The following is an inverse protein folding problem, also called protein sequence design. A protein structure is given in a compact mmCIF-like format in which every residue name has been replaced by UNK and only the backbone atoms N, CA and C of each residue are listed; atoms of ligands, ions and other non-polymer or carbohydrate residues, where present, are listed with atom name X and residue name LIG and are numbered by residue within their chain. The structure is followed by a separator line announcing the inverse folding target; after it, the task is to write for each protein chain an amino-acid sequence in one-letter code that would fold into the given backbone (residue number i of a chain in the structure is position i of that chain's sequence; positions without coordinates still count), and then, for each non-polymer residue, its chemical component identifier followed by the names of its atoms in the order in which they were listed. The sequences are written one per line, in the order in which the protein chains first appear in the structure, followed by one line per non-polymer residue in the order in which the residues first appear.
data_IF_471092810154
#
_entry.id   IF_471092810154
#
_cell.length_a   1.000
_cell.length_b   1.000
_cell.length_c   1.000
_cell.angle_alpha   90.00
_cell.angle_beta   90.00
_cell.angle_gamma   90.00
#
_symmetry.space_group_name_H-M   'P 1'
#
loop_
_entity.id
_entity.type
_entity.pdbx_description
1 polymer ?
#
# COMPACT_ATOMS: atom_id res chain seq x y z
N UNK A 1 6.61 -10.59 8.13
CA UNK A 1 7.13 -9.45 7.51
C UNK A 1 8.59 -9.36 8.04
N UNK A 2 9.39 -9.37 7.46
CA UNK A 2 10.67 -8.83 8.25
C UNK A 2 11.10 -7.34 8.60
N UNK A 3 11.75 -7.41 9.51
CA UNK A 3 12.20 -5.72 9.50
C UNK A 3 13.55 -5.23 9.45
N UNK A 4 14.26 -6.38 9.14
CA UNK A 4 15.57 -5.81 8.16
C UNK A 4 15.33 -4.73 7.72
N UNK A 5 16.03 -3.50 7.95
CA UNK A 5 15.87 -2.44 6.51
C UNK A 5 16.83 -3.16 5.19
N UNK A 6 16.93 -3.44 4.50
CA UNK A 6 17.18 -4.39 3.33
C UNK A 6 15.71 -4.49 2.56
N UNK A 7 14.92 -5.05 3.82
CA UNK A 7 13.83 -5.87 3.37
C UNK A 7 12.73 -5.02 3.31
N UNK A 8 13.06 -3.64 3.94
CA UNK A 8 11.55 -2.52 3.64
C UNK A 8 11.48 -1.81 2.30
N UNK A 9 11.38 -2.73 1.64
CA UNK A 9 11.03 -2.33 0.24
C UNK A 9 9.71 -2.29 -0.25
N UNK A 10 8.99 -1.47 -1.35
CA UNK A 10 7.98 -1.93 -1.88
C UNK A 10 7.96 -2.77 -2.89
N UNK A 11 8.66 -2.88 -3.45
CA UNK A 11 8.71 -4.24 -4.60
C UNK A 11 8.67 -5.57 -3.56
N UNK A 12 7.67 -6.42 -4.35
CA UNK A 12 7.15 -7.54 -4.21
C UNK A 12 7.92 -8.58 -5.11
N UNK A 13 8.17 -7.90 -6.52
CA UNK A 13 8.72 -9.15 -7.12
C UNK A 13 9.78 -10.24 -6.83
N UNK A 14 9.45 -11.61 -6.52
CA UNK A 14 10.18 -12.70 -6.16
C UNK A 14 9.64 -13.31 -5.24
N UNK A 15 8.42 -12.35 -4.47
CA UNK A 15 7.28 -13.16 -3.32
C UNK A 15 6.79 -14.11 -3.79
N UNK A 16 6.56 -15.15 -2.87
CA UNK A 16 5.29 -16.61 -3.17
C UNK A 16 4.27 -16.10 -2.94
N UNK A 17 3.25 -16.86 -3.75
CA UNK A 17 1.66 -16.46 -3.23
C UNK A 17 1.33 -16.43 -1.61
N UNK A 18 1.80 -17.19 -0.69
CA UNK A 18 1.59 -17.42 0.33
C UNK A 18 2.21 -16.19 1.25
N UNK A 19 3.35 -15.45 0.70
CA UNK A 19 3.97 -14.60 1.28
C UNK A 19 2.97 -13.28 1.13
N UNK A 20 2.17 -13.08 -0.05
CA UNK A 20 1.83 -12.21 -0.66
C UNK A 20 0.57 -11.91 0.42
N UNK A 21 0.16 -12.95 0.53
CA UNK A 21 -1.47 -13.10 1.37
C UNK A 21 -1.04 -13.24 3.08
N UNK A 22 0.03 -13.56 2.91
CA UNK A 22 0.34 -13.42 4.46
C UNK A 22 0.86 -11.41 4.49
N UNK A 23 1.47 -11.06 3.57
CA UNK A 23 1.21 -9.58 3.65
C UNK A 23 -0.07 -8.81 3.94
N UNK A 24 -1.05 -8.88 3.03
CA UNK A 24 -2.37 -8.47 2.52
C UNK A 24 -3.11 -8.53 4.22
N UNK A 25 -3.19 -10.00 4.78
CA UNK A 25 -3.74 -10.47 5.87
C UNK A 25 -3.16 -9.18 7.07
N UNK A 26 -2.39 -9.25 7.11
CA UNK A 26 -1.16 -8.05 8.16
C UNK A 26 -1.85 -6.51 7.40
N UNK A 27 -1.73 -6.41 6.52
CA UNK A 27 -1.98 -5.50 6.59
C UNK A 27 -3.27 -4.86 6.69
N UNK A 28 -4.40 -5.78 6.03
CA UNK A 28 -5.80 -5.46 6.31
C UNK A 28 -6.23 -5.57 7.93
N UNK A 29 -6.03 -6.66 8.58
CA UNK A 29 -6.41 -7.06 9.77
C UNK A 29 -5.68 -6.38 10.67
N UNK A 30 -4.52 -5.19 10.35
CA UNK A 30 -4.02 -4.90 11.66
C UNK A 30 -4.10 -3.22 11.42
N UNK A 31 -3.20 -3.01 10.38
CA UNK A 31 -3.84 -1.51 9.81
C UNK A 31 -4.37 -0.78 9.24
N UNK A 32 -5.22 -1.32 8.22
CA UNK A 32 -6.10 -0.76 7.76
C UNK A 32 -7.58 -1.04 8.66
N UNK A 33 -7.61 -1.77 10.15
CA UNK A 33 -8.62 -2.31 10.60
C UNK A 33 -8.37 -0.92 11.97
N UNK A 34 -7.38 0.25 11.88
CA UNK A 34 -6.79 0.98 13.29
C UNK A 34 -7.07 2.07 12.61
N UNK A 35 -6.47 1.88 11.30
CA UNK A 35 -5.87 3.63 10.69
C UNK A 35 -6.66 4.04 9.35
N UNK A 36 -7.54 5.14 8.80
CA UNK A 36 -7.56 5.46 8.12
C UNK A 36 -6.71 5.37 6.38
N UNK A 37 -6.61 5.34 5.64
CA UNK A 37 -5.93 5.07 4.41
C UNK A 37 -6.07 6.67 3.84
N UNK A 38 -4.61 7.60 3.97
CA UNK A 38 -5.32 9.01 3.89
C UNK A 38 -4.69 9.41 2.78
N UNK A 39 -4.34 8.64 1.85
CA UNK A 39 -3.36 8.91 0.77
C UNK A 39 -2.79 7.59 -0.01
N UNK A 40 -1.67 7.93 -1.01
CA UNK A 40 -0.95 7.28 -1.56
C UNK A 40 0.67 7.58 -1.42
N UNK A 41 1.78 6.50 -1.55
CA UNK A 41 2.60 7.06 -1.48
C UNK A 41 3.41 7.72 -3.27
N UNK A 42 4.00 8.64 -3.06
CA UNK A 42 4.65 8.78 -4.20
C UNK A 42 4.89 7.66 -5.54
N UNK A 43 5.54 7.08 -5.01
CA UNK A 43 5.82 5.82 -5.99
C UNK A 43 4.48 5.20 -7.02
N UNK A 44 3.34 5.70 -5.92
CA UNK A 44 2.29 4.76 -7.15
C UNK A 44 1.59 5.96 -8.00
N UNK A 45 1.37 7.16 -7.45
CA UNK A 45 1.43 8.27 -8.31
C UNK A 45 2.13 9.07 -9.37
N UNK A 46 3.42 8.68 -8.62
CA UNK A 46 4.62 9.38 -10.11
C UNK A 46 5.35 8.15 -10.61
N UNK A 47 6.02 8.63 -11.77
CA UNK A 47 6.92 7.53 -12.42
C UNK A 47 7.96 7.62 -11.77
N UNK A 48 9.23 7.06 -12.02
CA UNK A 48 10.52 7.41 -11.30
C UNK A 48 11.05 8.38 -11.75
N UNK A 49 10.69 9.36 -12.91
CA UNK A 49 11.11 10.25 -13.28
C UNK A 49 9.89 11.86 -12.32
N UNK A 50 9.18 11.62 -11.81
CA UNK A 50 8.66 12.31 -10.58
C UNK A 50 7.40 12.96 -11.31
N UNK A 51 7.35 12.54 -13.01
CA UNK A 51 6.25 13.04 -13.92
C UNK A 51 5.10 12.34 -13.40
N UNK A 52 3.87 12.56 -13.57
CA UNK A 52 1.97 11.93 -13.12
C UNK A 52 2.28 10.44 -13.56
N UNK A 53 2.31 9.34 -13.00
CA UNK A 53 1.50 8.05 -13.35
C UNK A 53 0.33 8.26 -13.90
N UNK A 54 0.31 8.11 -15.17
CA UNK A 54 -1.33 8.27 -15.74
C UNK A 54 -2.00 6.58 -15.85
N UNK A 55 -1.96 5.52 -15.42
CA UNK A 55 -2.13 4.17 -14.75
C UNK A 55 -2.58 4.44 -13.85
N UNK A 56 -2.64 5.64 -12.88
CA UNK A 56 -3.15 5.72 -11.61
C UNK A 56 -4.60 5.99 -11.98
N UNK A 57 -5.94 5.07 -11.52
CA UNK A 57 -6.84 5.18 -11.28
C UNK A 57 -7.31 5.40 -10.30
N UNK A 58 -7.68 7.00 -9.91
CA UNK A 58 -8.58 6.81 -8.48
C UNK A 58 -9.67 6.38 -8.37
N UNK A 59 -10.31 6.07 -8.66
CA UNK A 59 -11.30 4.87 -9.26
C UNK A 59 -11.24 3.23 -8.83
N UNK A 60 -10.29 2.99 -9.11
CA UNK A 60 -9.63 1.72 -8.89
C UNK A 60 -9.34 1.45 -7.00
N UNK A 61 -9.87 2.43 -6.33
CA UNK A 61 -8.89 2.52 -5.43
C UNK A 61 -10.07 2.00 -4.42
N UNK A 62 -10.48 1.20 -3.64
CA UNK A 62 -10.88 0.42 -2.15
C UNK A 62 -11.98 1.94 -1.52
N UNK A 63 -13.42 1.99 -1.72
CA UNK A 63 -13.80 2.83 -0.97
C UNK A 63 -13.45 3.18 0.82
N UNK A 64 -12.64 4.48 0.78
CA UNK A 64 -12.34 3.98 2.34
C UNK A 64 -13.60 5.02 3.38
N UNK A 65 -14.19 4.26 4.10
CA UNK A 65 -14.88 4.78 5.42
C UNK A 65 -13.65 5.49 5.70
N UNK A 66 -13.71 6.90 6.10
CA UNK A 66 -12.61 7.77 6.86
C UNK A 66 -13.82 7.81 7.97
N UNK A 67 -12.96 7.50 9.31
CA UNK A 67 -13.81 7.69 10.90
C UNK A 67 -13.45 9.41 11.10
N UNK A 68 -14.20 9.82 10.59
CA UNK A 68 -13.94 11.70 11.35
C UNK A 68 -13.29 11.09 12.30
N UNK A 69 -11.68 11.39 12.87
CA UNK A 69 -11.30 11.60 14.22
C UNK A 69 -11.33 13.11 14.80
N UNK A 70 -12.43 13.60 15.04
CA UNK A 70 -12.61 14.97 15.64
C UNK A 70 -12.97 14.71 17.44
#
# INVERSE_FOLDING_TARGET
MSLDPADLTHDTTGLAEEQLESLESVFTGTYKAKYPIVGYTSRRILREDGSPNKDFRPEDQPHFSIKDEF
#
